data_IF_110694495063
#
_entry.id   IF_110694495063
#
_cell.length_a   1.000
_cell.length_b   1.000
_cell.length_c   1.000
_cell.angle_alpha   90.00
_cell.angle_beta   90.00
_cell.angle_gamma   90.00
#
_symmetry.space_group_name_H-M   'P 1'
#
loop_
_entity.id
_entity.type
_entity.pdbx_description
1 polymer ?
#
# COMPACT_ATOMS: atom_id res chain seq x y z
N UNK A 1 -1.82 -0.42 19.19
CA UNK A 1 -0.46 -0.30 18.84
C UNK A 1 -0.73 -1.17 17.35
N UNK A 2 -0.48 -0.84 15.94
CA UNK A 2 -0.75 -1.56 14.99
C UNK A 2 0.03 -2.69 14.79
N UNK A 3 -0.63 -3.71 14.27
CA UNK A 3 0.45 -4.73 13.39
C UNK A 3 0.27 -4.78 12.32
N UNK A 4 1.30 -5.32 11.56
CA UNK A 4 1.33 -5.40 10.03
C UNK A 4 1.38 -6.94 9.56
N UNK A 5 0.94 -7.04 8.32
CA UNK A 5 0.38 -8.64 8.11
C UNK A 5 1.11 -8.28 6.74
N UNK A 6 2.50 -9.17 6.41
CA UNK A 6 2.25 -9.29 4.89
C UNK A 6 2.13 -10.51 4.07
N UNK A 7 1.37 -9.97 2.75
CA UNK A 7 0.58 -10.83 2.18
C UNK A 7 1.65 -11.60 1.06
N UNK A 8 2.58 -12.43 0.57
CA UNK A 8 2.96 -12.32 -0.32
C UNK A 8 3.24 -13.66 -1.27
N UNK A 9 3.13 -13.99 -1.72
CA UNK A 9 3.49 -15.35 -2.84
C UNK A 9 4.58 -14.79 -3.93
N UNK A 10 6.03 -16.05 -4.09
CA UNK A 10 6.62 -15.44 -5.00
C UNK A 10 5.94 -16.23 -6.51
N UNK A 11 5.27 -16.67 -6.49
CA UNK A 11 4.48 -16.73 -7.56
C UNK A 11 3.52 -16.05 -7.62
N UNK A 12 3.33 -15.02 -8.89
CA UNK A 12 1.83 -14.35 -9.83
C UNK A 12 0.92 -15.30 -9.39
N UNK A 13 -0.19 -14.74 -8.77
CA UNK A 13 -1.19 -15.24 -8.65
C UNK A 13 -2.57 -14.58 -7.96
N UNK A 14 -3.62 -15.52 -8.23
CA UNK A 14 -4.74 -14.52 -7.92
C UNK A 14 -5.17 -14.31 -6.28
N UNK A 15 -4.78 -15.68 -6.03
CA UNK A 15 -4.77 -15.63 -4.18
C UNK A 15 -3.92 -14.74 -3.09
N UNK A 16 -2.76 -14.11 -3.75
CA UNK A 16 -2.24 -12.73 -2.83
C UNK A 16 -3.71 -11.87 -2.73
N UNK A 17 -4.12 -11.53 -3.72
CA UNK A 17 -5.36 -10.15 -4.14
C UNK A 17 -6.01 -10.55 -3.12
N UNK A 18 -7.09 -11.63 -3.25
CA UNK A 18 -8.27 -12.18 -2.53
C UNK A 18 -8.23 -12.40 -1.28
N UNK A 19 -6.19 -12.83 -0.49
CA UNK A 19 -6.48 -12.93 0.60
C UNK A 19 -6.29 -11.66 1.44
N UNK A 20 -5.51 -10.84 0.84
CA UNK A 20 -5.39 -9.43 1.14
C UNK A 20 -6.67 -8.46 1.54
N UNK A 21 -6.98 -8.48 0.42
CA UNK A 21 -8.97 -8.16 0.40
C UNK A 21 -9.77 -8.52 1.00
N UNK A 22 -9.64 -10.07 1.56
CA UNK A 22 -10.66 -11.26 2.16
C UNK A 22 -10.00 -10.62 3.54
N UNK A 23 -8.86 -10.43 4.34
CA UNK A 23 -8.91 -10.32 5.50
C UNK A 23 -9.20 -8.52 5.89
N UNK A 24 -8.66 -7.96 4.99
CA UNK A 24 -8.89 -6.35 5.41
C UNK A 24 -10.40 -6.61 5.59
N UNK A 25 -11.24 -6.81 4.60
CA UNK A 25 -12.65 -6.66 4.56
C UNK A 25 -13.48 -7.27 5.66
N UNK A 26 -12.55 -8.28 6.25
CA UNK A 26 -12.75 -9.12 7.17
C UNK A 26 -12.87 -8.67 8.91
N UNK A 27 -11.44 -8.22 8.79
CA UNK A 27 -11.18 -7.27 9.92
C UNK A 27 -12.12 -5.95 10.08
N UNK A 28 -12.21 -5.32 9.57
CA UNK A 28 -12.84 -3.98 9.41
C UNK A 28 -14.02 -4.44 9.73
N UNK A 29 -14.90 -5.69 9.34
CA UNK A 29 -16.28 -6.02 10.15
C UNK A 29 -15.80 -6.51 11.78
N UNK A 30 -14.83 -6.66 12.10
CA UNK A 30 -14.82 -7.07 13.89
C UNK A 30 -14.52 -5.72 14.17
N UNK A 31 -14.92 -4.12 13.46
CA UNK A 31 -14.65 -3.19 14.11
C UNK A 31 -12.83 -2.93 14.31
N UNK A 32 -11.90 -3.04 13.40
CA UNK A 32 -11.04 -2.46 13.58
C UNK A 32 -10.64 -1.61 12.66
N UNK A 33 -9.78 -0.64 12.75
CA UNK A 33 -9.15 0.46 11.67
C UNK A 33 -8.22 -0.60 10.87
N UNK A 34 -8.34 -0.71 9.53
CA UNK A 34 -7.30 -1.20 8.57
C UNK A 34 -7.09 -0.72 7.35
N UNK A 35 -5.85 -0.23 7.18
CA UNK A 35 -5.03 -0.28 6.28
C UNK A 35 -4.28 -1.13 5.16
N UNK A 36 -4.67 -1.09 3.87
CA UNK A 36 -3.94 -2.39 2.86
C UNK A 36 -3.60 -1.11 2.55
N UNK A 37 -2.15 -1.83 1.83
CA UNK A 37 -0.72 -0.79 1.26
C UNK A 37 -0.92 -2.11 0.16
N UNK A 38 -1.21 -1.20 -1.29
CA UNK A 38 -0.90 -2.52 -2.25
C UNK A 38 0.72 -1.78 -2.98
N UNK A 39 1.14 -2.71 -1.96
CA UNK A 39 3.12 -3.08 -3.15
C UNK A 39 3.42 -3.20 -3.94
N UNK A 40 2.28 -4.15 -5.06
CA UNK A 40 2.30 -4.84 -6.46
C UNK A 40 2.27 -3.60 -7.23
N UNK A 41 3.52 -4.01 -7.98
CA UNK A 41 3.89 -3.45 -9.65
C UNK A 41 2.27 -3.51 -10.30
N UNK A 42 1.54 -4.62 -10.09
CA UNK A 42 0.30 -4.96 -11.35
C UNK A 42 -0.65 -4.21 -10.69
N UNK A 43 -0.64 -3.69 -9.70
CA UNK A 43 -1.82 -3.31 -9.01
C UNK A 43 -3.09 -3.68 -8.84
N UNK A 44 -2.82 -4.79 -8.56
CA UNK A 44 -4.02 -5.61 -8.55
C UNK A 44 -5.06 -5.35 -7.31
N UNK A 45 -4.54 -5.36 -5.96
CA UNK A 45 -5.66 -4.25 -4.79
C UNK A 45 -5.93 -3.97 -5.28
N UNK A 46 -5.44 -2.26 -6.14
CA UNK A 46 -5.91 -1.68 -6.16
C UNK A 46 -6.96 -1.42 -7.06
N UNK A 47 -6.59 -2.42 -8.35
CA UNK A 47 -7.83 -2.64 -9.25
C UNK A 47 -8.96 -3.24 -8.24
N UNK A 48 -8.84 -3.98 -7.65
CA UNK A 48 -9.95 -5.14 -6.76
C UNK A 48 -10.73 -3.87 -5.47
N UNK A 49 -10.56 -3.03 -5.23
CA UNK A 49 -10.95 -1.66 -4.74
C UNK A 49 -11.38 -1.01 -5.52
N UNK A 50 -11.38 -1.25 -6.81
CA UNK A 50 -12.39 -0.16 -7.47
C UNK A 50 -11.99 1.12 -8.24
N UNK A 51 -10.31 1.16 -7.71
CA UNK A 51 -9.66 1.95 -8.27
C UNK A 51 -9.42 1.76 -9.80
N UNK A 52 -9.95 2.08 -10.84
CA UNK A 52 -10.04 2.07 -12.09
C UNK A 52 -8.74 2.54 -12.95
N UNK A 53 -8.48 3.85 -12.78
CA UNK A 53 -7.00 4.64 -13.43
C UNK A 53 -6.06 4.47 -12.35
N UNK A 54 -5.54 3.57 -12.18
CA UNK A 54 -4.19 3.84 -11.28
C UNK A 54 -3.19 4.90 -11.68
N UNK A 55 -3.19 5.93 -11.47
CA UNK A 55 -1.76 6.63 -11.97
C UNK A 55 -2.53 8.24 -12.53
N UNK A 56 -3.37 8.44 -12.76
CA UNK A 56 -3.79 9.89 -12.88
C UNK A 56 -4.33 10.34 -11.76
N UNK A 57 -3.30 11.31 -11.43
CA UNK A 57 -4.20 12.29 -10.22
C UNK A 57 -3.75 11.90 -8.81
N UNK A 58 -3.18 10.39 -8.93
CA UNK A 58 -3.51 9.68 -7.23
C UNK A 58 -1.70 9.92 -6.51
N UNK A 59 -1.73 10.26 -5.72
CA UNK A 59 -0.90 10.06 -4.50
C UNK A 59 -0.99 7.62 -4.33
N UNK A 60 0.26 7.29 -4.64
CA UNK A 60 0.65 5.98 -4.60
C UNK A 60 1.52 5.94 -3.50
N UNK A 61 1.81 4.52 -3.47
CA UNK A 61 2.89 3.64 -2.95
C UNK A 61 4.18 4.75 -3.21
N UNK A 62 4.09 4.40 -4.69
CA UNK A 62 5.51 5.12 -4.97
C UNK A 62 5.62 6.64 -5.30
N UNK A 63 4.76 7.25 -5.09
CA UNK A 63 5.11 8.61 -4.32
C UNK A 63 5.20 8.96 -3.42
N UNK A 64 4.66 8.30 -2.42
CA UNK A 64 5.35 8.20 -0.55
C UNK A 64 6.87 7.68 -0.63
N UNK A 65 6.78 6.80 -1.53
CA UNK A 65 8.65 6.36 -1.36
C UNK A 65 9.70 7.30 -1.85
N UNK A 66 8.80 7.97 -3.07
CA UNK A 66 9.83 9.43 -4.00
C UNK A 66 10.04 10.10 -2.65
N UNK A 67 8.93 10.54 -1.88
CA UNK A 67 8.79 11.55 -0.67
C UNK A 67 9.75 11.57 -0.14
N UNK A 68 9.74 10.06 0.94
CA UNK A 68 10.45 9.48 1.80
C UNK A 68 12.41 9.30 1.47
N UNK A 69 12.34 9.28 -0.04
CA UNK A 69 13.98 9.01 -0.47
C UNK A 69 14.59 10.75 -0.96
N UNK A 70 13.77 11.65 -1.31
CA UNK A 70 14.10 12.72 -1.09
C UNK A 70 14.15 13.58 -0.03
N UNK A 71 13.30 12.95 1.11
CA UNK A 71 13.47 14.06 2.05
C UNK A 71 12.86 15.10 1.80
N UNK A 72 11.69 14.97 1.48
CA UNK A 72 11.05 16.23 1.22
C UNK A 72 9.32 15.83 2.28
N UNK A 73 8.84 16.85 2.20
CA UNK A 73 8.02 17.15 3.76
C UNK A 73 6.68 16.87 2.81
N UNK A 74 5.89 15.35 3.47
CA UNK A 74 4.67 14.79 3.05
C UNK A 74 3.64 14.27 4.41
N UNK A 75 2.59 14.49 4.06
CA UNK A 75 0.86 14.12 4.52
C UNK A 75 1.12 12.83 4.45
N UNK A 76 1.44 11.99 5.01
CA UNK A 76 1.38 10.60 5.11
C UNK A 76 0.28 10.03 5.00
N UNK A 77 -1.04 10.83 5.10
CA UNK A 77 -2.45 10.40 4.56
C UNK A 77 -3.31 10.67 3.69
N UNK A 78 -1.92 11.63 2.86
CA UNK A 78 -2.44 12.40 1.82
C UNK A 78 -3.45 10.95 0.86
N UNK A 79 -2.61 10.31 0.35
CA UNK A 79 -2.81 9.11 -0.45
C UNK A 79 -3.93 7.82 -0.57
N UNK A 80 -4.25 7.78 1.19
CA UNK A 80 -5.12 7.04 1.40
C UNK A 80 -6.78 7.23 0.74
N UNK A 81 -7.34 6.03 0.43
CA UNK A 81 -9.08 6.12 -0.15
C UNK A 81 -9.25 5.29 0.59
N UNK A 82 -10.31 6.13 1.46
CA UNK A 82 -11.33 4.81 1.95
C UNK A 82 -12.71 4.47 1.34
N UNK A 83 -12.60 2.99 1.53
CA UNK A 83 -13.29 2.04 0.79
C UNK A 83 -14.62 1.68 1.71
N UNK A 84 -15.87 1.61 0.77
CA UNK A 84 -16.90 1.39 1.27
C UNK A 84 -17.39 0.50 2.50
N UNK A 85 -15.98 -0.72 1.95
CA UNK A 85 -16.43 -2.05 2.96
C UNK A 85 -15.53 -1.64 3.97
N UNK A 86 -15.09 -0.14 4.73
CA UNK A 86 -14.55 0.36 5.86
C UNK A 86 -13.06 0.42 5.61
N UNK A 87 -12.24 -0.33 4.75
CA UNK A 87 -11.36 -0.98 4.55
C UNK A 87 -10.88 0.79 4.23
N UNK A 88 -9.06 1.14 4.30
CA UNK A 88 -8.57 2.53 3.62
C UNK A 88 -7.63 1.36 2.78
N UNK A 89 -7.30 2.14 1.57
CA UNK A 89 -5.86 1.91 0.96
C UNK A 89 -5.36 2.94 0.57
N UNK A 90 -4.06 2.50 0.67
CA UNK A 90 -3.08 3.16 -0.06
C UNK A 90 -2.71 2.30 -1.48
N UNK A 91 -3.15 2.93 -2.71
CA UNK A 91 -2.70 2.19 -3.84
C UNK A 91 -1.65 2.12 -4.61
N UNK A 92 -1.78 1.32 -5.87
CA UNK A 92 -0.03 1.38 -6.27
C UNK A 92 -0.57 1.90 -7.87
N UNK A 93 0.13 1.84 -8.71
CA UNK A 93 0.61 1.88 -9.80
C UNK A 93 1.85 1.98 -10.67
N UNK A 94 2.12 1.87 -12.30
CA UNK A 94 2.47 1.10 -12.57
C UNK A 94 4.23 1.89 -12.20
N UNK A 95 4.03 2.78 -11.91
CA UNK A 95 5.44 3.81 -11.12
C UNK A 95 5.91 2.61 -10.32
N UNK A 96 5.53 2.03 -9.75
CA UNK A 96 6.23 1.28 -8.81
C UNK A 96 7.04 0.20 -8.93
N UNK A 97 7.08 -0.34 -10.48
CA UNK A 97 7.49 -1.29 -10.92
C UNK A 97 8.98 -0.22 -11.09
N UNK A 98 9.33 0.97 -12.14
CA UNK A 98 10.48 1.83 -12.16
C UNK A 98 11.14 1.70 -11.04
N UNK A 99 10.37 2.17 -9.71
CA UNK A 99 10.43 2.69 -8.56
C UNK A 99 11.30 1.35 -7.77
N UNK A 100 11.16 0.21 -7.79
CA UNK A 100 12.05 -1.02 -7.78
C UNK A 100 13.38 -1.48 -8.32
N UNK A 101 12.92 -1.36 -9.97
CA UNK A 101 14.32 -1.31 -10.16
C UNK A 101 15.35 -0.41 -9.74
N UNK A 102 14.96 1.13 -9.57
CA UNK A 102 16.06 2.02 -9.38
C UNK A 102 16.72 1.88 -7.87
N UNK A 103 15.45 1.01 -7.04
CA UNK A 103 15.74 0.84 -5.32
C UNK A 103 16.57 -0.75 -5.43
N UNK A 104 16.49 -1.83 -6.57
CA UNK A 104 17.01 -2.63 -6.28
C UNK A 104 19.06 -2.93 -6.00
N UNK A 105 19.32 -1.42 -6.41
CA UNK A 105 20.98 -1.31 -6.16
C UNK A 105 21.05 -0.37 -5.00
N UNK A 106 20.11 -0.10 -4.06
CA UNK A 106 20.64 0.30 -2.81
C UNK A 106 19.67 -0.14 -1.80
N UNK A 107 20.50 -0.29 -0.59
CA UNK A 107 20.01 -0.88 0.78
C UNK A 107 18.58 -0.60 1.24
N UNK A 108 17.89 0.27 0.47
CA UNK A 108 16.36 0.98 0.87
C UNK A 108 15.52 0.91 0.80
N UNK A 109 15.04 -0.60 -0.29
CA UNK A 109 13.63 -0.61 0.15
C UNK A 109 12.38 -0.70 0.89
N UNK A 110 13.22 -1.56 1.39
CA UNK A 110 12.74 -2.47 2.79
C UNK A 110 12.53 -1.75 4.30
N UNK A 111 13.66 -0.92 4.07
CA UNK A 111 13.51 0.20 5.13
C UNK A 111 13.03 1.32 4.66
N UNK A 112 12.91 1.65 3.58
CA UNK A 112 11.54 3.05 3.13
C UNK A 112 10.37 2.41 3.38
N UNK A 113 9.95 1.40 3.04
CA UNK A 113 8.25 1.15 3.44
C UNK A 113 8.17 0.61 4.99
N UNK A 114 8.85 0.12 5.94
CA UNK A 114 9.05 0.58 7.39
C UNK A 114 8.84 2.00 7.25
N UNK A 115 9.51 2.70 7.12
CA UNK A 115 9.56 4.22 7.66
C UNK A 115 8.15 4.64 7.44
N UNK A 116 7.57 4.27 6.09
CA UNK A 116 6.01 4.80 5.46
C UNK A 116 5.02 4.00 6.81
N UNK A 117 5.22 2.88 7.32
CA UNK A 117 4.28 1.97 7.40
C UNK A 117 4.13 2.60 9.77
N UNK A 118 5.57 3.10 9.77
CA UNK A 118 5.60 3.73 11.22
C UNK A 118 5.10 5.27 11.21
N UNK A 119 4.82 5.82 10.50
CA UNK A 119 4.13 7.01 9.96
C UNK A 119 2.51 6.84 10.11
N UNK A 120 2.33 5.72 10.13
CA UNK A 120 0.93 5.51 9.68
C UNK A 120 0.17 4.46 10.76
N UNK A 121 1.29 3.73 10.84
CA UNK A 121 0.84 2.68 12.48
C UNK A 121 -0.17 3.24 13.63
N UNK A 122 0.00 4.15 14.07
CA UNK A 122 -0.97 4.65 14.92
C UNK A 122 -1.85 4.54 14.50
N UNK A 123 -2.66 5.17 13.97
CA UNK A 123 -4.09 5.18 13.24
C UNK A 123 -4.58 3.83 12.79
N UNK A 124 -3.56 2.86 12.80
CA UNK A 124 -4.69 1.70 12.69
C UNK A 124 -4.55 0.64 13.46
N UNK A 125 -5.19 -0.82 13.71
CA UNK A 125 -5.40 -1.94 14.33
C UNK A 125 -4.18 -2.92 13.38
#
# INVERSE_FOLDING_TARGET
>A
MGKTIAVSNLKGGVGKTMTAASLGAGLARQGKSVLCLDADPQHSLTICFGVSEPGKSLITLSTVITSIINETDFDPTAGIIHHSDGVDLLPSNNALASMEIALAGLIGREVVLRQYIEMVKPLYD
#
